data_IF_899878902440
#
_entry.id   IF_899878902440
#
_cell.length_a   1.000
_cell.length_b   1.000
_cell.length_c   1.000
_cell.angle_alpha   90.00
_cell.angle_beta   90.00
_cell.angle_gamma   90.00
#
_symmetry.space_group_name_H-M   'P 1'
#
loop_
_entity.id
_entity.type
_entity.pdbx_description
1 polymer ?
#
# COMPACT_ATOMS: atom_id res chain seq x y z
N UNK A 1 8.01 -28.93 -15.34
CA UNK A 1 8.07 -28.10 -14.00
C UNK A 1 6.77 -26.73 -14.18
N UNK A 2 6.20 -27.26 -13.33
CA UNK A 2 5.02 -26.45 -12.53
C UNK A 2 5.24 -25.03 -12.66
N UNK A 3 4.36 -24.09 -12.84
CA UNK A 3 4.53 -22.60 -13.02
C UNK A 3 4.37 -21.99 -11.42
N UNK A 4 4.86 -20.88 -11.37
CA UNK A 4 5.09 -20.35 -9.82
C UNK A 4 3.26 -20.03 -9.64
N UNK A 5 3.07 -20.04 -8.67
CA UNK A 5 1.68 -19.62 -8.26
C UNK A 5 2.41 -18.00 -7.15
N UNK A 6 1.59 -16.61 -8.19
CA UNK A 6 2.13 -15.67 -7.59
C UNK A 6 0.85 -14.55 -7.31
N UNK A 7 -0.45 -14.88 -6.71
CA UNK A 7 -1.51 -14.68 -5.90
C UNK A 7 -1.63 -14.36 -4.92
N UNK A 8 -2.84 -13.88 -4.13
CA UNK A 8 -2.83 -13.76 -3.07
C UNK A 8 -2.88 -15.36 -2.19
N UNK A 9 -2.31 -15.80 -1.28
CA UNK A 9 -1.79 -17.34 -0.24
C UNK A 9 -2.78 -17.15 0.65
N UNK A 10 -3.50 -16.34 0.95
CA UNK A 10 -4.61 -16.10 1.69
C UNK A 10 -5.93 -16.44 1.55
N UNK A 11 -6.49 -17.73 2.02
CA UNK A 11 -7.94 -17.71 2.08
C UNK A 11 -8.60 -16.71 2.74
N UNK A 12 -9.95 -15.97 2.00
CA UNK A 12 -10.87 -14.96 2.67
C UNK A 12 -9.64 -14.22 3.47
N UNK A 13 -9.42 -13.05 2.89
CA UNK A 13 -8.09 -12.37 3.28
C UNK A 13 -8.84 -10.83 3.80
N UNK A 14 -10.65 -10.60 3.14
CA UNK A 14 -11.07 -9.50 3.38
C UNK A 14 -12.55 -10.22 4.25
N UNK A 15 -12.35 -11.41 4.82
CA UNK A 15 -13.19 -11.29 6.34
C UNK A 15 -14.76 -11.62 5.69
N UNK A 16 -15.37 -11.52 4.20
CA UNK A 16 -16.61 -11.43 3.60
C UNK A 16 -17.20 -13.04 3.98
N UNK A 17 -16.56 -13.83 4.15
CA UNK A 17 -17.04 -15.14 4.83
C UNK A 17 -16.54 -15.70 5.73
N UNK A 18 -16.73 -14.82 6.74
CA UNK A 18 -16.25 -15.12 8.17
C UNK A 18 -14.68 -15.22 8.64
N UNK A 19 -14.64 -15.98 9.63
CA UNK A 19 -13.16 -16.34 10.08
C UNK A 19 -12.43 -17.82 8.99
N UNK A 20 -13.21 -18.04 7.87
CA UNK A 20 -12.88 -19.28 7.52
C UNK A 20 -11.50 -19.68 6.63
N UNK A 21 -10.88 -20.29 6.96
CA UNK A 21 -9.89 -20.05 7.04
C UNK A 21 -8.26 -19.97 8.30
N UNK A 22 -9.09 -19.13 8.81
CA UNK A 22 -8.10 -18.20 9.92
C UNK A 22 -8.27 -19.18 11.68
N UNK A 23 -7.25 -19.49 11.82
CA UNK A 23 -7.26 -19.63 13.44
C UNK A 23 -7.30 -18.69 14.10
N UNK A 24 -8.15 -18.59 15.38
CA UNK A 24 -8.19 -17.38 16.14
C UNK A 24 -8.35 -17.56 17.26
N UNK A 25 -8.34 -16.72 18.62
CA UNK A 25 -7.93 -16.34 19.72
C UNK A 25 -8.42 -14.94 19.86
N UNK A 26 -9.59 -14.89 20.63
CA UNK A 26 -10.26 -13.34 20.89
C UNK A 26 -10.37 -12.73 19.58
N UNK A 27 -10.80 -13.06 18.98
CA UNK A 27 -10.91 -12.86 17.21
C UNK A 27 -12.54 -12.55 17.06
N UNK A 28 -12.89 -12.09 16.40
CA UNK A 28 -15.28 -12.10 15.81
C UNK A 28 -15.02 -11.21 14.48
N UNK A 29 -15.69 -11.49 13.95
CA UNK A 29 -16.19 -10.79 12.53
C UNK A 29 -16.93 -9.64 13.11
N UNK A 30 -16.69 -8.17 12.55
CA UNK A 30 -17.27 -7.26 12.68
C UNK A 30 -18.46 -6.59 11.08
N UNK A 31 -18.97 -6.06 10.94
CA UNK A 31 -19.69 -5.25 9.64
C UNK A 31 -19.69 -3.52 10.03
N UNK A 32 -19.51 -3.29 11.06
CA UNK A 32 -19.49 -2.32 11.83
C UNK A 32 -18.53 -1.13 10.57
N UNK A 33 -17.30 -1.61 10.33
CA UNK A 33 -16.23 -0.59 9.34
C UNK A 33 -15.62 -1.72 8.71
N UNK A 34 -16.01 -2.57 7.50
CA UNK A 34 -15.00 -2.84 7.21
C UNK A 34 -14.13 -1.74 6.10
N UNK A 35 -12.72 -2.49 5.97
CA UNK A 35 -12.25 -1.27 4.61
C UNK A 35 -12.74 -1.91 3.30
N UNK A 36 -12.76 -2.79 3.09
CA UNK A 36 -13.31 -3.12 1.98
C UNK A 36 -14.71 -4.60 2.19
N UNK A 37 -15.65 -4.29 1.37
CA UNK A 37 -16.81 -5.17 1.67
C UNK A 37 -17.61 -4.88 2.81
N UNK A 38 -18.37 -6.08 3.31
CA UNK A 38 -19.04 -5.38 4.62
C UNK A 38 -18.42 -6.31 6.00
N UNK A 39 -17.30 -7.05 5.79
CA UNK A 39 -16.75 -7.60 6.94
C UNK A 39 -15.38 -7.39 7.22
N UNK A 40 -14.70 -7.50 8.77
CA UNK A 40 -13.55 -7.27 9.37
C UNK A 40 -13.12 -7.85 10.48
N UNK A 41 -11.60 -8.42 10.45
CA UNK A 41 -11.29 -8.85 11.99
C UNK A 41 -11.37 -8.53 12.98
N UNK A 42 -12.17 -8.56 13.98
CA UNK A 42 -12.38 -7.41 15.20
C UNK A 42 -11.37 -8.16 16.07
N UNK A 43 -10.15 -7.60 16.71
CA UNK A 43 -9.13 -8.44 17.49
C UNK A 43 -9.68 -7.75 18.77
N UNK A 44 -10.41 -8.59 20.05
CA UNK A 44 -11.10 -7.73 21.04
C UNK A 44 -10.13 -7.51 22.28
N UNK A 45 -10.74 -7.52 23.19
CA UNK A 45 -10.63 -5.99 24.16
C UNK A 45 -9.26 -6.52 25.13
N UNK A 46 -8.96 -7.86 24.94
CA UNK A 46 -7.65 -8.88 25.77
C UNK A 46 -6.92 -8.87 25.01
N UNK A 47 -5.58 -9.86 25.23
CA UNK A 47 -4.83 -10.33 24.35
C UNK A 47 -5.64 -11.31 22.96
N UNK A 48 -5.52 -10.73 21.89
CA UNK A 48 -5.98 -11.31 20.62
C UNK A 48 -4.74 -12.14 19.47
N UNK A 49 -5.28 -12.54 19.08
CA UNK A 49 -4.36 -13.31 17.89
C UNK A 49 -5.09 -14.02 16.90
N UNK A 50 -4.88 -14.10 15.39
CA UNK A 50 -5.35 -14.89 14.31
C UNK A 50 -4.07 -14.99 13.15
N UNK A 51 -4.16 -16.64 12.83
CA UNK A 51 -3.08 -17.02 12.12
C UNK A 51 -3.72 -17.94 10.92
N UNK A 52 -2.75 -18.11 9.73
CA UNK A 52 -3.18 -19.05 8.65
C UNK A 52 -2.03 -19.11 8.22
N UNK A 53 -1.84 -20.48 8.08
CA UNK A 53 -0.62 -21.33 7.39
C UNK A 53 -0.74 -21.29 5.56
N UNK A 54 -0.20 -21.17 4.81
CA UNK A 54 -0.08 -21.00 3.23
C UNK A 54 0.86 -21.95 2.86
N UNK A 55 0.80 -22.58 2.08
CA UNK A 55 1.69 -23.44 1.24
C UNK A 55 3.15 -22.70 0.35
N UNK A 56 4.08 -23.35 0.35
CA UNK A 56 4.93 -22.36 -0.62
C UNK A 56 5.37 -23.16 -1.43
N UNK A 57 5.23 -24.91 -1.46
CA UNK A 57 5.17 -25.65 -2.58
C UNK A 57 4.90 -25.36 -4.26
N UNK A 58 4.41 -23.94 -4.50
CA UNK A 58 3.90 -23.21 -5.90
C UNK A 58 4.95 -22.04 -6.13
N UNK A 59 5.19 -21.66 -5.11
CA UNK A 59 5.61 -19.95 -4.77
C UNK A 59 6.86 -19.86 -5.51
N UNK A 60 7.74 -21.28 -5.97
CA UNK A 60 9.26 -20.42 -6.40
C UNK A 60 9.82 -20.10 -5.53
N UNK A 61 9.66 -20.54 -4.00
CA UNK A 61 10.80 -20.10 -2.93
C UNK A 61 10.83 -18.04 -3.42
N UNK A 62 10.39 -17.92 -3.21
CA UNK A 62 10.04 -16.16 -3.87
C UNK A 62 9.58 -15.62 -2.09
N UNK A 63 10.27 -14.30 -2.04
CA UNK A 63 9.62 -13.36 -0.70
C UNK A 63 8.20 -13.27 -1.05
N UNK A 64 7.30 -12.90 0.24
CA UNK A 64 6.07 -12.64 -0.02
C UNK A 64 6.25 -10.99 0.84
N UNK A 65 5.51 -10.33 -0.36
CA UNK A 65 4.81 -9.38 0.24
C UNK A 65 3.47 -9.41 1.02
N UNK A 66 3.60 -8.50 1.61
CA UNK A 66 2.20 -8.52 3.08
C UNK A 66 1.74 -7.25 2.61
N UNK A 67 0.97 -6.98 2.70
CA UNK A 67 -0.33 -5.92 3.21
C UNK A 67 -1.20 -6.10 4.24
N UNK A 68 -1.71 -5.15 4.78
CA UNK A 68 -3.07 -5.22 5.77
C UNK A 68 -3.36 -3.96 6.17
N UNK A 69 -4.82 -3.70 6.69
CA UNK A 69 -4.94 -2.66 6.80
C UNK A 69 -5.44 -2.36 8.51
N UNK A 70 -5.55 -1.59 9.46
CA UNK A 70 -5.64 -1.21 10.72
C UNK A 70 -6.84 -0.16 10.75
N UNK A 71 -7.85 -0.56 11.44
CA UNK A 71 -8.05 0.45 12.32
C UNK A 71 -8.86 0.13 13.63
N UNK A 72 -8.19 0.76 14.71
CA UNK A 72 -8.82 0.91 16.03
C UNK A 72 -10.44 1.53 16.04
N UNK A 73 -11.19 0.85 17.31
CA UNK A 73 -12.53 1.28 17.53
C UNK A 73 -12.25 2.83 18.20
N UNK A 74 -12.72 3.41 17.51
CA UNK A 74 -12.99 5.13 18.00
C UNK A 74 -13.58 5.49 18.89
N UNK A 75 -13.80 6.97 19.21
CA UNK A 75 -14.24 7.13 20.08
C UNK A 75 -14.57 6.87 21.18
N UNK A 76 -14.25 6.06 22.10
CA UNK A 76 -14.15 5.29 23.63
C UNK A 76 -13.13 6.15 24.26
N UNK A 77 -13.19 7.07 24.73
CA UNK A 77 -11.90 7.70 25.15
C UNK A 77 -12.14 7.15 26.72
N UNK A 78 -11.01 7.06 27.01
CA UNK A 78 -9.54 6.96 26.35
C UNK A 78 -9.43 5.71 24.85
N UNK A 79 -9.06 6.16 23.93
CA UNK A 79 -9.23 5.08 23.03
C UNK A 79 -7.65 4.64 23.29
N UNK A 80 -7.22 3.39 23.75
CA UNK A 80 -5.72 2.70 23.78
C UNK A 80 -5.97 1.48 23.63
N UNK A 81 -5.01 0.81 22.50
CA UNK A 81 -4.98 -0.30 21.76
C UNK A 81 -3.56 -0.48 21.88
N UNK A 82 -3.68 -2.38 22.41
CA UNK A 82 -2.19 -2.25 22.32
C UNK A 82 -1.30 -2.20 21.66
N UNK A 83 -0.21 -2.71 21.61
CA UNK A 83 0.85 -3.33 20.37
C UNK A 83 0.08 -4.23 19.50
N UNK A 84 0.41 -3.98 18.07
CA UNK A 84 0.45 -4.98 17.05
C UNK A 84 1.55 -5.46 17.13
N UNK A 85 1.67 -6.69 16.62
CA UNK A 85 2.77 -7.32 16.11
C UNK A 85 2.12 -8.41 14.95
N UNK A 86 2.73 -7.89 13.65
CA UNK A 86 2.40 -9.15 12.11
C UNK A 86 3.96 -9.70 12.28
N UNK A 87 3.55 -10.83 12.10
CA UNK A 87 5.27 -11.97 11.58
C UNK A 87 4.47 -12.72 10.65
N UNK A 88 5.65 -12.87 9.85
CA UNK A 88 5.75 -14.46 8.87
C UNK A 88 6.38 -15.33 9.74
N UNK A 89 6.39 -16.59 9.70
CA UNK A 89 7.64 -17.73 9.83
C UNK A 89 7.58 -18.65 8.78
N UNK A 90 8.67 -19.26 8.92
CA UNK A 90 9.04 -20.37 7.92
C UNK A 90 8.73 -21.49 8.70
N UNK A 91 7.71 -22.52 8.01
CA UNK A 91 7.52 -23.70 8.60
C UNK A 91 8.20 -24.79 7.79
N UNK A 92 8.77 -25.91 8.37
CA UNK A 92 9.15 -27.40 7.41
C UNK A 92 7.81 -28.17 7.54
N UNK A 93 8.60 -29.37 6.87
CA UNK A 93 7.20 -30.17 6.36
C UNK A 93 7.29 -30.91 7.56
N UNK A 94 7.48 -30.89 8.89
CA UNK A 94 7.48 -31.39 10.07
C UNK A 94 6.93 -30.52 11.44
N UNK A 95 5.99 -29.69 10.85
CA UNK A 95 5.54 -28.40 11.51
C UNK A 95 6.17 -27.66 12.02
N UNK A 96 8.02 -27.24 12.34
CA UNK A 96 8.60 -26.87 12.87
C UNK A 96 8.65 -25.50 12.57
N UNK A 97 8.86 -24.18 12.95
CA UNK A 97 9.34 -23.16 13.05
C UNK A 97 10.70 -22.86 12.94
N UNK A 98 11.01 -22.89 11.58
CA UNK A 98 12.78 -22.26 11.20
C UNK A 98 12.90 -21.25 10.81
N UNK A 99 12.22 -20.35 11.05
CA UNK A 99 13.14 -18.87 10.92
C UNK A 99 11.84 -18.03 10.64
N UNK A 100 12.07 -16.82 11.41
CA UNK A 100 11.22 -15.43 11.31
C UNK A 100 11.40 -15.27 9.68
N UNK A 101 10.74 -14.80 8.52
CA UNK A 101 10.88 -13.87 7.66
C UNK A 101 10.39 -12.50 7.88
N UNK A 102 9.66 -12.39 8.61
CA UNK A 102 9.46 -11.14 8.86
C UNK A 102 8.20 -10.88 10.38
N UNK A 103 8.91 -9.54 10.97
CA UNK A 103 8.30 -9.26 12.29
C UNK A 103 8.60 -8.05 12.19
N UNK A 104 7.02 -7.21 12.23
CA UNK A 104 7.04 -5.81 12.04
C UNK A 104 5.80 -5.27 13.71
N UNK A 105 6.78 -4.54 14.69
CA UNK A 105 6.01 -3.71 15.43
C UNK A 105 5.32 -2.89 15.28
N UNK A 106 3.86 -2.50 15.66
CA UNK A 106 3.14 -1.70 15.43
C UNK A 106 2.98 -1.16 16.90
N UNK A 107 3.28 0.32 17.56
CA UNK A 107 3.44 0.57 18.21
C UNK A 107 2.14 0.93 18.54
N UNK A 108 1.66 0.93 20.35
CA UNK A 108 0.91 1.69 20.88
C UNK A 108 -0.37 3.07 20.20
N UNK A 109 0.99 3.99 19.99
CA UNK A 109 0.73 5.08 19.69
C UNK A 109 0.05 5.24 18.37
N UNK A 110 0.30 4.34 17.47
CA UNK A 110 -0.35 4.01 16.05
C UNK A 110 -1.15 2.93 16.03
N UNK A 111 -1.80 1.76 17.13
CA UNK A 111 -2.76 1.32 17.16
C UNK A 111 -3.87 2.18 18.20
N UNK A 112 -3.47 2.82 18.13
CA UNK A 112 -4.26 4.15 19.76
C UNK A 112 -4.87 4.80 18.38
N UNK A 113 -4.45 5.20 17.65
CA UNK A 113 -4.99 6.79 16.54
C UNK A 113 -5.87 5.94 15.72
N UNK A 114 -7.45 6.61 16.74
CA UNK A 114 -8.40 7.15 15.63
C UNK A 114 -8.69 7.39 14.74
N UNK A 115 -7.95 8.37 14.31
CA UNK A 115 -8.41 9.36 13.57
C UNK A 115 -8.19 9.07 11.75
N UNK A 116 -7.32 7.92 12.11
CA UNK A 116 -7.26 7.71 10.50
C UNK A 116 -7.28 5.83 10.41
N UNK A 117 -7.18 5.72 9.72
CA UNK A 117 -7.26 4.04 8.84
C UNK A 117 -5.36 3.92 8.30
N UNK A 118 -4.83 3.02 8.66
CA UNK A 118 -3.48 2.80 8.05
C UNK A 118 -2.82 1.53 7.32
N UNK A 119 -2.68 1.79 6.41
CA UNK A 119 -2.01 0.46 4.87
C UNK A 119 -0.76 0.67 5.83
N UNK A 120 -0.58 -0.90 5.74
CA UNK A 120 0.92 -1.51 6.21
C UNK A 120 1.28 -2.06 5.01
N UNK A 121 2.47 -2.05 4.62
CA UNK A 121 3.28 -3.14 3.54
C UNK A 121 4.53 -3.02 3.78
N UNK A 122 5.15 -4.52 3.46
CA UNK A 122 6.37 -5.33 4.12
C UNK A 122 6.16 -6.17 3.15
N UNK A 123 7.81 -6.86 3.18
CA UNK A 123 8.41 -7.58 2.30
C UNK A 123 9.22 -8.36 3.43
N UNK A 124 8.99 -9.37 3.25
CA UNK A 124 9.60 -11.19 3.91
C UNK A 124 11.14 -11.03 3.24
N UNK A 125 12.33 -12.03 4.29
CA UNK A 125 13.57 -12.03 3.45
C UNK A 125 12.39 -13.46 3.04
N UNK A 126 13.66 -13.75 2.26
CA UNK A 126 13.84 -15.26 1.57
C UNK A 126 13.86 -16.56 2.24
N UNK A 127 12.38 -17.58 1.58
CA UNK A 127 11.95 -18.42 2.74
C UNK A 127 13.29 -19.39 2.63
N UNK A 128 13.72 -20.03 3.48
CA UNK A 128 14.88 -21.16 3.70
C UNK A 128 14.50 -22.10 2.86
N UNK A 129 15.80 -23.17 2.27
CA UNK A 129 15.36 -24.14 1.68
C UNK A 129 14.31 -25.54 1.91
N UNK A 130 14.07 -25.65 3.43
CA UNK A 130 13.24 -26.53 3.57
C UNK A 130 11.92 -26.11 4.10
N UNK A 131 11.46 -25.06 3.57
CA UNK A 131 10.15 -24.22 4.37
C UNK A 131 9.67 -24.46 3.22
N UNK A 132 8.39 -25.49 3.52
CA UNK A 132 6.99 -25.67 2.74
C UNK A 132 6.05 -24.89 3.49
N UNK A 133 5.63 -24.06 4.36
CA UNK A 133 5.04 -23.34 4.73
C UNK A 133 5.25 -21.96 5.08
N UNK A 134 4.35 -21.00 5.07
CA UNK A 134 4.33 -19.72 5.70
C UNK A 134 3.26 -19.76 6.65
N UNK A 135 3.29 -19.26 8.23
CA UNK A 135 2.65 -18.78 8.76
C UNK A 135 2.63 -17.01 9.06
N UNK A 136 1.44 -16.86 8.34
CA UNK A 136 1.07 -15.14 8.66
C UNK A 136 0.28 -14.61 9.88
N UNK A 137 0.73 -14.63 11.21
CA UNK A 137 -0.16 -14.10 12.02
C UNK A 137 0.45 -12.77 12.42
N UNK A 138 -1.18 -12.11 13.47
CA UNK A 138 -0.97 -10.96 13.80
C UNK A 138 -1.34 -11.46 15.74
N UNK A 139 -0.66 -10.68 16.06
CA UNK A 139 -1.01 -10.74 17.56
C UNK A 139 -0.82 -9.16 18.67
N UNK A 140 -2.34 -9.14 19.40
CA UNK A 140 -2.82 -7.82 19.93
C UNK A 140 -2.25 -7.88 21.23
N UNK A 141 -1.10 -7.36 21.90
CA UNK A 141 -1.21 -6.93 23.35
C UNK A 141 -2.59 -6.15 24.21
N UNK A 142 -2.28 -6.33 25.60
CA UNK A 142 -3.50 -6.25 26.62
C UNK A 142 -3.06 -4.47 26.88
N UNK A 143 -3.97 -3.64 27.34
CA UNK A 143 -3.22 -2.39 27.83
C UNK A 143 -3.88 -2.22 29.45
N UNK A 144 -3.87 -1.25 29.98
CA UNK A 144 -4.30 -1.38 30.65
C UNK A 144 -5.82 -1.03 31.32
N UNK A 145 -6.57 -0.13 29.70
CA UNK A 145 -7.82 -0.06 29.57
C UNK A 145 -8.38 -0.99 28.82
N UNK A 146 -8.66 -2.35 28.57
CA UNK A 146 -9.22 -3.42 27.97
C UNK A 146 -10.61 -3.32 27.88
N UNK A 147 -11.16 -2.10 28.02
CA UNK A 147 -12.38 -1.70 27.40
C UNK A 147 -12.81 -1.40 25.96
N UNK A 148 -11.50 -0.65 26.06
CA UNK A 148 -11.21 0.36 24.48
C UNK A 148 -10.18 -0.61 23.61
N UNK A 149 -9.29 -1.53 23.94
CA UNK A 149 -8.49 -1.96 23.31
C UNK A 149 -9.04 -3.03 21.91
N UNK A 150 -9.37 -2.08 21.39
CA UNK A 150 -9.96 -3.27 20.80
C UNK A 150 -9.69 -2.64 18.80
N UNK A 151 -9.13 -3.74 17.90
CA UNK A 151 -8.85 -3.07 16.83
C UNK A 151 -9.20 -4.37 15.46
N UNK A 152 -9.43 -3.21 14.40
CA UNK A 152 -9.94 -4.05 13.56
C UNK A 152 -8.64 -4.36 12.52
N UNK A 153 -8.91 -5.34 11.90
CA UNK A 153 -7.98 -6.07 10.59
C UNK A 153 -8.83 -6.27 9.40
N UNK A 154 -8.47 -5.87 7.96
CA UNK A 154 -8.90 -6.30 7.37
C UNK A 154 -7.91 -6.48 5.92
N UNK A 155 -8.46 -6.72 4.87
CA UNK A 155 -7.79 -6.38 3.30
C UNK A 155 -6.31 -7.18 3.55
N UNK A 156 -6.41 -8.31 4.21
CA UNK A 156 -5.23 -8.92 4.18
C UNK A 156 -4.11 -9.20 2.59
N UNK A 157 -3.42 -8.94 1.98
CA UNK A 157 -2.28 -9.82 0.90
C UNK A 157 -1.05 -10.08 1.18
N UNK A 158 -0.53 -11.69 1.33
CA UNK A 158 0.55 -11.98 0.97
C UNK A 158 0.48 -13.18 -0.21
N UNK A 159 1.36 -12.30 -1.01
CA UNK A 159 1.81 -12.47 -2.43
C UNK A 159 3.05 -12.62 -2.59
N UNK A 160 3.65 -13.11 -3.76
CA UNK A 160 4.71 -13.55 -3.51
C UNK A 160 4.70 -12.50 -4.65
N UNK A 161 6.83 -11.82 -4.10
CA UNK A 161 7.11 -10.86 -4.96
C UNK A 161 8.71 -11.17 -5.55
N UNK A 162 9.24 -10.42 -6.58
CA UNK A 162 10.09 -10.81 -7.60
C UNK A 162 11.81 -10.61 -6.47
N UNK A 163 11.61 -9.85 -5.31
CA UNK A 163 13.09 -9.68 -4.65
C UNK A 163 12.47 -9.49 -3.03
N UNK A 164 13.48 -9.31 -2.38
CA UNK A 164 13.87 -9.05 -1.07
C UNK A 164 13.61 -7.64 -0.82
N UNK A 165 12.99 -6.50 0.15
CA UNK A 165 13.76 -5.52 0.38
C UNK A 165 15.42 -4.99 -0.19
N UNK A 166 15.49 -4.45 -1.52
CA UNK A 166 16.73 -3.99 -1.27
C UNK A 166 17.05 -2.59 -0.51
N UNK A 167 16.21 -2.23 0.07
CA UNK A 167 16.66 -1.05 0.43
C UNK A 167 17.58 -1.86 2.07
N UNK A 168 18.47 -0.99 2.49
CA UNK A 168 18.96 -1.21 3.63
C UNK A 168 18.39 -0.54 5.39
N UNK A 169 18.32 -1.37 6.21
CA UNK A 169 17.62 -0.07 7.56
C UNK A 169 16.61 0.46 6.89
N UNK A 170 15.36 -0.46 6.44
CA UNK A 170 14.35 0.61 5.45
C UNK A 170 13.43 1.42 6.81
N UNK A 171 13.12 0.99 7.81
CA UNK A 171 12.76 1.45 9.34
C UNK A 171 13.56 1.86 9.96
N UNK A 172 14.62 2.42 9.95
CA UNK A 172 15.61 3.35 10.72
C UNK A 172 15.80 2.81 11.85
N UNK A 173 15.91 1.56 12.13
CA UNK A 173 15.69 1.30 13.31
C UNK A 173 17.24 1.28 13.74
N UNK A 174 18.19 0.96 12.54
CA UNK A 174 19.53 1.34 12.79
C UNK A 174 19.94 3.13 12.60
N UNK A 175 19.31 3.81 12.89
CA UNK A 175 19.25 5.60 12.77
C UNK A 175 19.35 5.58 11.27
N UNK A 176 20.48 6.54 10.79
CA UNK A 176 20.64 6.62 9.30
C UNK A 176 21.58 5.96 8.97
N UNK A 177 21.83 4.83 9.29
CA UNK A 177 22.91 3.89 8.93
C UNK A 177 22.66 3.40 7.58
N UNK A 178 23.81 3.63 6.62
CA UNK A 178 23.39 3.01 5.30
C UNK A 178 22.49 3.99 4.38
N UNK A 179 22.11 5.15 4.92
CA UNK A 179 21.50 6.47 4.22
C UNK A 179 22.86 7.54 3.93
N UNK A 180 22.51 8.21 2.76
CA UNK A 180 23.55 9.56 2.53
C UNK A 180 22.13 10.66 2.89
N UNK A 181 22.88 11.39 3.57
CA UNK A 181 21.37 12.83 4.08
C UNK A 181 22.42 14.07 4.28
N UNK A 182 20.89 14.93 4.03
CA UNK A 182 21.54 16.31 4.57
C UNK A 182 20.19 16.91 5.53
N UNK A 183 20.38 17.69 6.09
CA UNK A 183 18.95 18.00 7.43
C UNK A 183 18.15 16.52 7.11
N UNK A 184 18.45 16.20 7.65
CA UNK A 184 17.56 14.46 8.34
C UNK A 184 18.08 14.56 9.61
N UNK A 185 17.03 14.04 10.94
CA UNK A 185 17.49 13.32 12.05
C UNK A 185 16.90 12.40 12.56
N UNK A 186 17.49 11.04 13.24
CA UNK A 186 16.33 10.34 13.52
C UNK A 186 15.12 10.56 15.03
N UNK A 187 14.46 10.10 15.38
CA UNK A 187 13.49 10.02 15.74
C UNK A 187 12.83 8.92 16.29
N UNK A 188 12.28 8.88 17.59
CA UNK A 188 12.00 7.75 18.38
C UNK A 188 10.60 8.28 19.30
N UNK A 189 10.22 9.00 18.46
CA UNK A 189 8.70 9.07 19.06
C UNK A 189 7.88 9.35 17.61
N UNK A 190 6.29 9.26 17.61
CA UNK A 190 5.92 9.31 16.15
C UNK A 190 6.29 8.04 14.99
N UNK A 191 6.37 7.34 15.24
CA UNK A 191 7.24 6.09 14.99
C UNK A 191 6.12 5.08 13.67
N UNK A 192 6.33 4.77 13.06
CA UNK A 192 5.10 4.03 11.87
C UNK A 192 4.87 2.47 12.32
N UNK A 193 6.75 1.95 12.73
CA UNK A 193 6.93 1.05 13.16
C UNK A 193 7.81 0.58 13.75
N UNK A 194 8.32 -0.58 14.86
CA UNK A 194 9.29 -0.87 15.13
C UNK A 194 9.90 0.45 16.53
N UNK A 195 11.10 0.77 16.38
CA UNK A 195 11.19 1.96 17.51
C UNK A 195 11.88 3.12 17.06
N UNK A 196 12.07 3.15 15.82
CA UNK A 196 12.71 4.64 15.35
C UNK A 196 11.99 4.99 14.07
N UNK A 197 11.72 6.35 13.10
CA UNK A 197 11.82 6.37 12.09
C UNK A 197 12.68 7.96 11.40
N UNK A 198 12.42 8.57 10.44
CA UNK A 198 13.08 9.92 10.16
C UNK A 198 12.72 11.34 10.10
N UNK A 199 12.99 11.97 10.71
CA UNK A 199 12.41 13.24 10.38
C UNK A 199 13.46 14.13 9.29
N UNK A 200 13.09 13.99 8.01
CA UNK A 200 13.16 14.92 7.33
C UNK A 200 13.17 16.25 7.14
N UNK A 201 14.17 16.68 7.62
CA UNK A 201 14.14 18.17 8.10
C UNK A 201 14.01 19.47 6.98
N UNK A 202 13.44 21.00 6.92
CA UNK A 202 13.56 21.54 5.79
C UNK A 202 14.55 21.37 4.82
N UNK A 203 14.33 21.26 3.42
CA UNK A 203 15.26 21.02 2.74
C UNK A 203 16.22 20.20 2.89
N UNK A 204 15.34 18.71 3.58
CA UNK A 204 16.49 17.53 3.67
C UNK A 204 16.43 16.93 2.47
N UNK A 205 17.50 15.92 2.59
CA UNK A 205 17.70 14.98 1.43
C UNK A 205 18.01 13.29 2.45
N UNK A 206 17.42 12.41 1.69
CA UNK A 206 17.74 11.01 2.16
C UNK A 206 17.82 10.70 0.85
N UNK A 207 18.93 9.55 0.98
CA UNK A 207 19.32 8.85 -0.26
C UNK A 207 20.36 7.41 0.49
N UNK A 208 19.84 6.50 -0.72
CA UNK A 208 20.40 5.04 -0.89
C UNK A 208 20.53 5.02 -2.36
N UNK A 209 21.82 4.37 -2.43
CA UNK A 209 22.17 3.66 -3.46
C UNK A 209 22.44 2.31 -3.47
N UNK A 210 21.31 1.69 -4.52
CA UNK A 210 20.98 0.01 -4.66
C UNK A 210 21.78 -0.23 -5.55
N UNK A 211 22.52 -1.31 -5.62
CA UNK A 211 23.20 -2.10 -7.05
C UNK A 211 22.40 -2.82 -7.43
N UNK A 212 21.97 -2.99 -8.65
CA UNK A 212 20.60 -3.73 -9.65
C UNK A 212 21.65 -4.16 -10.48
N UNK A 213 22.98 -4.54 -10.81
CA UNK A 213 23.52 -4.88 -12.07
C UNK A 213 23.53 -6.56 -11.78
N UNK A 214 23.20 -6.98 -10.67
CA UNK A 214 22.86 -8.97 -10.15
C UNK A 214 21.79 -9.28 -10.92
N UNK A 215 20.66 -8.14 -10.95
CA UNK A 215 19.51 -8.21 -11.10
C UNK A 215 18.91 -8.81 -12.55
N UNK A 216 17.86 -9.10 -13.17
CA UNK A 216 17.86 -9.68 -14.38
C UNK A 216 18.08 -7.92 -15.43
N UNK A 217 17.99 -7.94 -16.11
CA UNK A 217 17.94 -6.83 -16.66
C UNK A 217 16.74 -6.30 -17.94
N UNK A 218 16.63 -4.55 -17.33
CA UNK A 218 15.54 -4.23 -17.52
C UNK A 218 14.53 -4.22 -16.43
N UNK A 219 14.63 -4.63 -15.26
CA UNK A 219 14.27 -4.75 -14.18
C UNK A 219 13.24 -3.70 -13.99
N UNK A 220 12.03 -4.15 -13.25
CA UNK A 220 11.04 -2.61 -12.75
C UNK A 220 10.82 -2.95 -11.37
N UNK A 221 10.91 -1.93 -10.42
CA UNK A 221 10.80 -2.08 -8.78
C UNK A 221 9.22 -1.30 -8.19
N UNK A 222 9.11 -1.90 -7.39
CA UNK A 222 8.22 -1.35 -6.50
C UNK A 222 8.52 -0.56 -5.41
N UNK A 223 8.24 0.80 -5.30
CA UNK A 223 9.13 1.77 -4.42
C UNK A 223 7.62 1.79 -3.35
N UNK A 224 7.84 2.00 -1.74
CA UNK A 224 6.80 1.85 -0.95
C UNK A 224 7.69 2.73 -0.10
N UNK A 225 6.80 3.69 0.90
CA UNK A 225 6.55 4.47 2.32
C UNK A 225 5.91 4.38 2.58
N UNK A 226 6.17 5.15 4.12
CA UNK A 226 5.47 5.46 4.77
C UNK A 226 5.74 6.82 5.29
N UNK A 227 4.86 8.32 5.14
CA UNK A 227 5.04 9.42 5.42
C UNK A 227 4.31 10.03 6.55
N UNK A 228 4.31 10.75 7.44
CA UNK A 228 3.79 11.33 8.36
C UNK A 228 4.21 13.28 8.53
N UNK A 229 3.63 14.14 8.64
CA UNK A 229 3.83 15.47 8.12
C UNK A 229 3.33 16.10 9.75
N UNK A 230 4.01 16.93 10.36
CA UNK A 230 3.88 17.44 11.70
C UNK A 230 3.12 18.43 11.39
N UNK A 231 2.19 18.36 12.58
CA UNK A 231 0.77 19.27 12.48
C UNK A 231 1.43 20.71 12.79
N UNK A 232 1.20 21.50 11.62
CA UNK A 232 1.74 23.05 11.43
C UNK A 232 0.74 23.35 10.53
N UNK A 233 -0.11 24.29 11.14
CA UNK A 233 -1.54 25.12 10.30
C UNK A 233 -1.06 25.41 8.94
N UNK A 234 0.18 25.34 8.25
CA UNK A 234 0.03 26.29 6.60
C UNK A 234 1.39 25.64 6.14
N UNK A 235 1.10 24.61 5.73
CA UNK A 235 2.08 24.18 4.67
C UNK A 235 1.78 25.39 3.25
N UNK A 236 2.81 26.28 3.16
CA UNK A 236 2.33 26.97 1.73
C UNK A 236 2.43 26.24 0.97
N UNK A 237 1.32 26.04 -0.21
CA UNK A 237 0.52 25.55 -1.77
C UNK A 237 2.37 25.25 -2.54
N UNK A 238 2.28 24.37 -3.10
CA UNK A 238 3.64 23.91 -3.64
C UNK A 238 4.97 23.40 -3.07
N UNK A 239 4.39 22.93 -1.82
CA UNK A 239 5.82 22.21 -1.22
C UNK A 239 5.53 20.53 -1.52
N UNK A 240 6.84 19.91 -1.17
CA UNK A 240 6.42 18.38 -1.75
C UNK A 240 7.49 17.67 -1.38
N UNK A 241 7.03 16.62 -0.67
CA UNK A 241 7.91 15.49 -0.44
C UNK A 241 7.95 15.17 -1.94
N UNK A 242 9.31 15.27 -2.51
CA UNK A 242 9.46 14.56 -3.63
C UNK A 242 10.17 12.93 -3.36
N UNK A 243 9.84 12.28 -3.76
CA UNK A 243 10.11 10.73 -3.86
C UNK A 243 10.69 10.36 -5.17
N UNK A 244 11.85 9.84 -5.43
CA UNK A 244 12.24 9.75 -7.12
C UNK A 244 13.71 8.43 -6.64
N UNK A 245 13.06 7.56 -7.85
CA UNK A 245 14.52 6.39 -8.23
C UNK A 245 15.01 6.96 -9.25
N UNK A 246 16.43 7.30 -9.06
CA UNK A 246 16.88 7.62 -10.20
C UNK A 246 18.21 6.63 -10.80
N UNK A 247 18.22 6.27 -12.05
CA UNK A 247 19.13 5.22 -12.70
C UNK A 247 20.47 5.79 -12.51
N UNK A 248 21.71 5.37 -12.12
CA UNK A 248 22.79 5.64 -12.09
C UNK A 248 23.22 4.86 -13.35
N UNK A 249 24.88 4.74 -14.10
CA UNK A 249 25.27 3.92 -14.83
C UNK A 249 26.93 3.86 -13.92
N UNK A 250 27.79 2.74 -14.39
CA UNK A 250 28.80 2.92 -13.47
C UNK A 250 29.79 3.73 -13.41
N UNK A 251 29.54 4.60 -13.79
CA UNK A 251 30.58 6.14 -13.24
C UNK A 251 29.25 6.94 -12.31
N UNK A 252 28.30 6.61 -11.81
CA UNK A 252 27.69 6.99 -10.82
C UNK A 252 26.56 8.20 -11.23
N UNK A 253 27.01 8.56 -12.89
CA UNK A 253 26.18 9.46 -13.63
C UNK A 253 24.68 8.98 -13.82
N UNK A 254 23.86 10.14 -13.56
CA UNK A 254 22.27 9.50 -13.95
C UNK A 254 22.31 9.73 -15.49
N UNK A 255 21.36 8.49 -15.84
CA UNK A 255 21.34 8.24 -16.97
C UNK A 255 19.66 7.98 -17.68
N UNK A 256 18.48 8.41 -16.42
CA UNK A 256 17.87 8.37 -16.63
C UNK A 256 16.72 8.57 -14.89
N UNK A 257 15.45 9.35 -14.83
CA UNK A 257 14.54 8.42 -13.60
C UNK A 257 13.63 7.68 -13.90
N UNK A 258 13.75 6.51 -12.82
CA UNK A 258 12.63 5.71 -13.49
C UNK A 258 11.35 6.17 -12.37
N UNK A 259 11.27 6.66 -11.67
CA UNK A 259 10.14 7.26 -10.94
C UNK A 259 10.02 9.04 -10.23
N UNK A 260 9.75 9.19 -9.99
CA UNK A 260 8.82 10.53 -9.52
C UNK A 260 7.46 10.73 -9.01
N UNK A 261 7.43 10.89 -7.81
CA UNK A 261 5.81 11.28 -6.97
C UNK A 261 6.68 12.49 -6.35
N UNK A 262 5.88 13.26 -6.65
CA UNK A 262 5.44 14.58 -5.60
C UNK A 262 4.23 14.93 -4.94
N UNK A 263 4.56 14.33 -3.81
CA UNK A 263 3.56 14.51 -2.34
C UNK A 263 3.44 15.49 -1.40
N UNK A 264 2.29 16.07 -1.83
CA UNK A 264 2.12 17.45 -1.11
C UNK A 264 2.05 17.59 0.13
N UNK A 265 2.77 18.38 1.02
CA UNK A 265 2.31 18.54 2.64
C UNK A 265 1.43 18.79 3.05
N UNK A 266 0.83 20.18 2.76
CA UNK A 266 -0.72 20.45 3.24
C UNK A 266 -1.73 19.04 3.61
N UNK A 267 -1.38 18.25 2.62
CA UNK A 267 -2.26 16.71 2.38
C UNK A 267 -1.89 15.49 3.78
N UNK A 268 -0.78 15.83 4.08
CA UNK A 268 0.04 14.60 4.45
C UNK A 268 -0.50 14.96 6.45
N UNK A 269 -0.40 16.41 6.49
CA UNK A 269 -0.92 16.91 7.85
C UNK A 269 -2.57 16.17 7.93
N UNK A 270 -3.34 16.37 6.93
CA UNK A 270 -5.21 16.03 7.02
C UNK A 270 -5.20 14.15 7.14
N UNK A 271 -4.18 13.65 7.03
CA UNK A 271 -4.51 12.34 7.37
C UNK A 271 -4.29 11.95 9.12
N UNK A 272 -3.95 13.00 9.78
CA UNK A 272 -3.52 13.08 11.27
C UNK A 272 -2.79 11.66 11.82
N UNK A 273 -2.21 10.94 10.81
CA UNK A 273 -1.36 9.90 11.05
C UNK A 273 -0.67 9.23 9.51
N UNK A 274 0.48 8.32 9.54
CA UNK A 274 0.72 8.39 8.33
C UNK A 274 -0.40 7.60 7.45
N UNK A 275 0.78 8.32 5.88
CA UNK A 275 0.11 7.48 5.03
C UNK A 275 0.89 6.63 3.77
N UNK A 276 0.74 5.55 3.72
CA UNK A 276 1.52 4.77 2.94
C UNK A 276 1.59 4.88 1.41
N UNK A 277 2.32 5.17 0.34
CA UNK A 277 2.54 5.74 -0.78
C UNK A 277 3.57 4.32 -1.25
N UNK A 278 2.59 3.59 -2.98
CA UNK A 278 3.07 2.86 -3.33
C UNK A 278 2.77 2.96 -4.82
N UNK A 279 4.42 2.95 -5.56
CA UNK A 279 4.38 3.03 -7.31
C UNK A 279 5.62 1.77 -7.43
N UNK A 280 5.63 2.35 -9.14
CA UNK A 280 6.64 1.29 -9.60
C UNK A 280 6.86 2.29 -10.41
N UNK A 281 8.55 2.15 -10.72
CA UNK A 281 9.56 2.62 -11.67
C UNK A 281 8.67 1.97 -13.27
N UNK A 282 9.53 2.97 -14.05
CA UNK A 282 9.71 2.73 -15.82
C UNK A 282 10.74 1.38 -15.40
N UNK A 283 11.20 1.04 -16.79
CA UNK A 283 12.61 -0.25 -16.43
C UNK A 283 13.47 0.26 -16.61
N UNK A 284 14.36 -0.11 -15.77
CA UNK A 284 15.65 0.34 -15.73
C UNK A 284 16.38 0.27 -16.85
N UNK A 285 17.42 1.45 -17.54
CA UNK A 285 17.46 1.48 -19.04
C UNK A 285 18.95 1.07 -18.79
N UNK A 286 18.90 0.70 -20.64
CA UNK A 286 20.51 0.03 -21.05
C UNK A 286 21.59 0.74 -20.29
N UNK A 287 22.43 0.50 -19.28
CA UNK A 287 23.45 0.67 -18.49
C UNK A 287 23.25 1.38 -17.22
N UNK A 288 22.34 0.93 -16.87
CA UNK A 288 22.06 1.17 -15.38
C UNK A 288 22.42 0.20 -14.54
N UNK A 289 23.43 0.63 -13.56
CA UNK A 289 24.17 -0.35 -12.50
C UNK A 289 23.51 -0.43 -10.91
N UNK A 290 23.03 1.12 -11.02
CA UNK A 290 23.12 1.01 -9.25
C UNK A 290 21.53 1.95 -9.27
N UNK A 291 20.32 1.72 -8.89
CA UNK A 291 19.12 2.30 -8.63
C UNK A 291 19.48 3.42 -7.20
N UNK A 292 19.00 4.97 -7.42
CA UNK A 292 19.21 5.34 -6.22
C UNK A 292 17.71 6.05 -6.08
N UNK A 293 17.26 5.22 -4.89
CA UNK A 293 16.56 6.14 -4.14
C UNK A 293 16.59 7.45 -3.19
N UNK A 294 16.09 7.93 -3.53
CA UNK A 294 16.02 9.79 -3.05
C UNK A 294 14.84 10.54 -2.62
N UNK A 295 14.71 10.69 -1.44
CA UNK A 295 13.31 11.61 -0.78
C UNK A 295 14.28 12.56 -0.01
N UNK A 296 13.44 14.22 -0.67
CA UNK A 296 13.98 14.87 -1.06
C UNK A 296 12.58 16.11 -0.56
N UNK A 297 12.77 16.61 0.52
CA UNK A 297 11.93 17.28 1.19
C UNK A 297 12.06 19.21 0.27
N UNK A 298 11.41 19.35 -0.17
CA UNK A 298 11.55 20.54 -1.07
C UNK A 298 10.60 21.92 -0.18
N UNK A 299 9.79 21.63 0.89
CA UNK A 299 9.81 22.62 2.14
C UNK A 299 10.67 23.17 2.68
N UNK A 300 10.97 24.94 2.77
CA UNK A 300 11.62 25.19 3.95
C UNK A 300 11.26 25.69 4.90
N UNK A 301 10.30 25.14 5.58
CA UNK A 301 9.67 25.12 6.94
C UNK A 301 9.60 24.35 7.88
N UNK A 302 8.74 23.25 7.29
CA UNK A 302 8.53 21.72 7.73
C UNK A 302 9.10 20.56 7.43
N UNK A 303 9.32 19.52 8.40
CA UNK A 303 9.86 18.42 8.11
C UNK A 303 8.64 17.07 7.84
N UNK A 304 9.17 16.10 6.91
CA UNK A 304 8.34 14.63 7.01
C UNK A 304 8.93 13.76 7.00
N UNK A 305 8.18 13.19 8.40
CA UNK A 305 8.66 11.63 9.09
C UNK A 305 8.38 10.98 7.91
N UNK A 306 9.77 10.08 7.60
CA UNK A 306 9.66 8.96 7.22
C UNK A 306 9.81 7.89 7.37
N UNK A 307 8.80 6.85 6.99
CA UNK A 307 9.34 5.54 8.14
C UNK A 307 9.27 4.20 6.69
N UNK A 308 9.52 2.94 6.97
CA UNK A 308 9.86 1.67 6.01
C UNK A 308 10.02 2.15 4.56
N UNK A 309 10.87 2.58 4.50
CA UNK A 309 11.30 2.22 2.76
C UNK A 309 10.80 1.11 2.19
N UNK A 310 10.79 0.63 1.38
CA UNK A 310 10.58 -0.59 0.04
C UNK A 310 10.78 -0.52 -0.79
N UNK A 311 11.70 -0.84 -1.29
CA UNK A 311 12.21 -1.36 -3.07
C UNK A 311 12.41 -2.61 -3.06
N UNK A 312 11.43 -3.04 -4.45
CA UNK A 312 11.51 -4.32 -4.52
C UNK A 312 11.46 -4.38 -5.96
N UNK A 313 11.96 -5.65 -6.85
CA UNK A 313 12.12 -5.67 -8.12
C UNK A 313 10.64 -7.01 -8.23
N UNK A 314 9.66 -6.01 -9.41
CA UNK A 314 8.63 -7.03 -9.36
C UNK A 314 8.37 -7.14 -11.05
N UNK A 315 7.65 -7.78 -11.36
CA UNK A 315 7.47 -8.33 -12.58
C UNK A 315 7.46 -7.66 -14.00
N UNK A 316 6.84 -6.33 -13.83
CA UNK A 316 6.20 -5.50 -14.64
C UNK A 316 6.40 -4.14 -14.35
N UNK A 317 6.66 -3.10 -14.96
CA UNK A 317 6.26 -1.90 -15.00
C UNK A 317 4.93 -1.66 -14.52
N UNK A 318 4.34 -0.47 -14.54
CA UNK A 318 2.98 -0.02 -14.28
C UNK A 318 2.28 -0.13 -15.65
N UNK A 319 1.18 -0.75 -15.40
CA UNK A 319 0.60 -0.92 -17.32
C UNK A 319 -0.26 0.08 -17.26
N UNK A 320 -0.98 0.92 -16.48
CA UNK A 320 -1.49 1.89 -16.57
C UNK A 320 -0.85 2.92 -17.00
N UNK A 321 -1.46 3.72 -17.89
CA UNK A 321 -0.42 5.08 -18.31
C UNK A 321 -1.64 6.63 -17.83
N UNK A 322 -1.04 7.24 -17.94
CA UNK A 322 -1.44 8.47 -17.51
C UNK A 322 -2.00 8.06 -15.94
N UNK A 323 -1.10 7.67 -14.65
CA UNK A 323 -1.96 6.97 -13.73
C UNK A 323 -2.10 7.95 -12.71
N UNK A 324 -1.33 9.12 -12.43
CA UNK A 324 -1.72 10.20 -11.74
C UNK A 324 -2.66 11.35 -12.44
N UNK A 325 -2.58 11.08 -13.34
CA UNK A 325 -3.65 11.80 -13.90
C UNK A 325 -3.41 13.54 -14.45
N UNK A 326 -1.71 13.39 -14.27
CA UNK A 326 -1.08 14.41 -14.31
C UNK A 326 -1.09 15.13 -16.08
N UNK A 327 -1.43 14.34 -17.47
CA UNK A 327 -1.79 14.69 -18.41
C UNK A 327 -2.80 16.51 -18.44
N UNK A 328 -2.20 17.20 -18.88
CA UNK A 328 -2.78 18.33 -18.39
C UNK A 328 -3.75 18.49 -19.78
N UNK A 329 -3.47 18.09 -20.80
CA UNK A 329 -4.27 18.22 -22.52
C UNK A 329 -4.95 16.87 -22.46
N UNK A 330 -5.09 15.66 -21.99
CA UNK A 330 -5.87 14.85 -22.27
C UNK A 330 -5.47 13.78 -20.97
N UNK A 331 -6.68 13.55 -20.70
CA UNK A 331 -7.32 12.37 -19.79
C UNK A 331 -6.51 10.98 -20.74
N UNK A 332 -6.55 10.99 -21.56
CA UNK A 332 -6.71 9.47 -22.49
C UNK A 332 -5.26 9.18 -22.18
N UNK A 333 -5.15 7.67 -22.13
CA UNK A 333 -5.92 6.90 -22.46
C UNK A 333 -7.29 6.48 -21.83
N UNK A 334 -7.85 7.17 -20.37
CA UNK A 334 -8.79 6.87 -19.60
C UNK A 334 -9.85 7.16 -20.33
N UNK A 335 -11.18 6.29 -20.29
CA UNK A 335 -12.68 6.31 -20.91
C UNK A 335 -13.63 6.48 -19.59
N UNK A 336 -13.73 7.55 -19.89
CA UNK A 336 -14.83 8.47 -18.98
C UNK A 336 -16.68 7.82 -19.39
N UNK A 337 -17.49 7.12 -18.71
CA UNK A 337 -18.88 7.35 -19.12
C UNK A 337 -19.43 7.87 -17.91
N UNK A 338 -20.70 8.68 -18.27
CA UNK A 338 -21.20 9.78 -17.35
C UNK A 338 -20.89 10.76 -16.83
N UNK A 339 -20.85 11.12 -15.32
CA UNK A 339 -20.16 12.29 -14.75
C UNK A 339 -18.66 12.59 -14.23
N UNK A 340 -17.78 12.02 -14.89
CA UNK A 340 -16.33 12.04 -14.75
C UNK A 340 -15.99 12.87 -15.18
N UNK A 341 -14.93 13.67 -14.46
CA UNK A 341 -14.21 14.49 -14.70
C UNK A 341 -12.59 14.62 -14.48
N UNK A 342 -11.66 15.21 -14.86
CA UNK A 342 -10.31 15.49 -14.52
C UNK A 342 -10.55 17.05 -13.96
N UNK A 343 -10.01 16.93 -12.69
CA UNK A 343 -9.37 18.60 -11.96
C UNK A 343 -8.50 18.48 -11.36
N UNK A 344 -8.15 20.15 -12.00
CA UNK A 344 -7.01 20.35 -11.24
C UNK A 344 -7.45 21.02 -9.83
N UNK A 345 -6.44 20.38 -8.55
CA UNK A 345 -6.91 20.68 -7.52
C UNK A 345 -5.45 20.82 -6.81
N UNK A 346 -5.66 21.86 -5.41
CA UNK A 346 -4.56 21.89 -4.47
C UNK A 346 -4.52 20.51 -3.55
N UNK A 347 -5.54 19.32 -3.75
CA UNK A 347 -5.97 18.62 -3.29
C UNK A 347 -5.80 17.22 -3.74
N UNK A 348 -4.98 17.13 -4.14
CA UNK A 348 -4.58 15.37 -5.09
C UNK A 348 -3.84 14.36 -4.03
N UNK A 349 -3.72 13.51 -3.96
CA UNK A 349 -3.29 12.02 -3.40
C UNK A 349 -1.23 12.42 -4.17
N UNK A 350 -1.40 12.51 -5.10
CA UNK A 350 -0.11 13.16 -5.76
C UNK A 350 0.28 14.18 -7.08
N UNK A 351 0.66 14.84 -6.83
CA UNK A 351 0.97 16.17 -7.61
C UNK A 351 -0.14 16.96 -8.14
N UNK A 352 -1.24 17.32 -8.20
CA UNK A 352 -2.07 18.39 -8.37
C UNK A 352 -3.44 18.09 -9.30
N UNK A 353 -3.59 16.48 -9.95
CA UNK A 353 -4.71 16.49 -10.51
C UNK A 353 -5.47 14.76 -9.64
N UNK A 354 -6.61 15.04 -10.20
CA UNK A 354 -7.51 13.81 -9.58
C UNK A 354 -8.47 13.39 -10.76
N UNK A 355 -8.90 12.17 -10.79
CA UNK A 355 -10.31 11.76 -11.39
C UNK A 355 -11.25 11.47 -10.66
N UNK A 356 -12.57 12.39 -10.73
CA UNK A 356 -13.50 12.70 -9.79
C UNK A 356 -14.63 11.92 -10.72
N UNK A 357 -14.99 10.96 -9.91
CA UNK A 357 -16.58 10.40 -10.03
C UNK A 357 -17.32 11.18 -9.43
N UNK A 358 -18.54 11.93 -10.44
CA UNK A 358 -19.17 12.68 -9.55
C UNK A 358 -20.55 12.30 -9.04
N UNK A 359 -21.26 13.03 -7.89
CA UNK A 359 -22.23 12.60 -7.11
C UNK A 359 -23.95 12.14 -8.11
N UNK A 360 -23.41 11.89 -9.16
CA UNK A 360 -24.70 12.08 -10.52
C UNK A 360 -24.41 10.59 -11.26
N UNK A 361 -23.25 9.83 -10.76
CA UNK A 361 -22.83 8.89 -11.07
C UNK A 361 -21.61 8.65 -12.35
N UNK A 362 -21.62 7.52 -13.04
CA UNK A 362 -20.52 7.39 -13.49
C UNK A 362 -18.90 6.42 -13.40
N UNK A 363 -18.37 5.87 -14.37
CA UNK A 363 -17.27 5.07 -14.34
C UNK A 363 -16.07 5.99 -15.25
N UNK A 364 -14.90 5.65 -14.67
CA UNK A 364 -13.81 5.47 -15.48
C UNK A 364 -12.55 4.22 -15.47
N UNK A 365 -12.36 4.12 -16.72
CA UNK A 365 -11.58 2.99 -17.28
C UNK A 365 -10.71 2.87 -17.57
N UNK A 366 -9.40 2.01 -17.93
CA UNK A 366 -8.33 2.04 -18.88
C UNK A 366 -8.60 0.35 -19.15
N UNK A 367 -8.17 -0.02 -20.11
CA UNK A 367 -8.03 -1.36 -20.96
C UNK A 367 -6.18 -1.51 -21.64
N UNK A 368 -5.63 -2.04 -20.68
CA UNK A 368 -4.17 -1.96 -20.82
C UNK A 368 -3.91 -3.96 -21.19
N UNK A 369 -2.94 -3.90 -22.07
CA UNK A 369 -2.17 -5.40 -22.78
C UNK A 369 -1.54 -5.63 -21.17
N UNK A 370 -1.81 -7.12 -21.15
CA UNK A 370 -1.16 -7.82 -20.21
C UNK A 370 -0.45 -8.99 -20.72
N UNK A 371 0.03 -9.78 -19.71
CA UNK A 371 0.43 -11.27 -19.87
C UNK A 371 -0.06 -12.22 -19.40
N UNK A 372 -1.10 -13.69 -19.79
CA UNK A 372 -1.73 -14.20 -19.62
C UNK A 372 -1.21 -14.89 -18.55
N UNK A 373 -2.07 -15.96 -17.65
CA UNK A 373 -1.71 -16.79 -16.57
C UNK A 373 -0.18 -15.88 -15.61
N UNK A 374 -0.74 -14.93 -15.00
CA UNK A 374 -0.08 -14.11 -14.31
C UNK A 374 -1.15 -13.46 -13.20
N UNK A 375 -0.63 -13.23 -11.65
CA UNK A 375 -1.58 -12.30 -10.84
C UNK A 375 -0.84 -10.72 -10.96
N UNK A 376 -2.22 -9.77 -10.66
CA UNK A 376 -1.31 -8.54 -10.42
C UNK A 376 -1.78 -7.23 -9.72
N UNK A 377 -0.71 -6.89 -9.12
CA UNK A 377 -1.43 -5.92 -7.93
C UNK A 377 -1.66 -4.58 -9.00
N UNK A 378 -3.27 -4.64 -8.23
CA UNK A 378 -3.96 -2.91 -7.90
C UNK A 378 -3.66 -2.35 -6.68
N UNK A 379 -3.12 -1.33 -7.22
CA UNK A 379 -2.88 -0.33 -5.91
C UNK A 379 -3.26 1.39 -6.40
N UNK A 380 -4.26 2.12 -5.73
CA UNK A 380 -4.65 3.32 -6.11
C UNK A 380 -5.22 4.26 -5.20
N UNK A 381 -5.48 5.57 -5.27
CA UNK A 381 -5.04 6.70 -3.81
C UNK A 381 -6.96 6.72 -3.89
N UNK A 382 -7.51 6.89 -2.99
CA UNK A 382 -9.17 7.15 -2.77
C UNK A 382 -9.52 8.08 -1.95
N UNK A 383 -10.13 8.38 -2.40
CA UNK A 383 -10.81 9.89 -0.83
C UNK A 383 -12.55 10.31 -1.32
N UNK A 384 -12.92 10.31 -0.91
CA UNK A 384 -14.44 10.77 -0.84
C UNK A 384 -14.95 12.51 -0.55
N UNK A 385 -15.04 12.84 -1.08
CA UNK A 385 -15.19 14.09 -1.21
C UNK A 385 -16.53 15.07 -0.33
N UNK A 386 -16.97 14.19 0.57
CA UNK A 386 -18.59 15.34 1.36
C UNK A 386 -18.82 13.96 2.73
N UNK A 387 -19.45 14.47 3.35
CA UNK A 387 -20.12 14.08 4.73
C UNK A 387 -20.99 12.51 4.24
N UNK A 388 -21.08 12.20 3.17
CA UNK A 388 -22.09 11.65 2.44
C UNK A 388 -21.69 10.25 2.71
N UNK A 389 -22.38 8.87 2.40
CA UNK A 389 -21.59 7.74 2.30
C UNK A 389 -22.00 7.70 1.11
N UNK A 390 -20.13 7.35 -0.16
CA UNK A 390 -20.61 6.38 -1.07
C UNK A 390 -19.78 5.77 -1.68
N UNK A 391 -20.38 4.48 -1.92
CA UNK A 391 -19.10 3.02 -2.31
C UNK A 391 -18.69 3.41 -3.46
N UNK A 392 -17.60 3.06 -3.95
CA UNK A 392 -16.65 2.85 -5.11
C UNK A 392 -16.91 1.03 -5.02
N UNK A 393 -17.00 1.03 -6.32
CA UNK A 393 -16.59 -0.33 -7.13
C UNK A 393 -15.57 -0.39 -8.09
N UNK A 394 -14.34 -1.23 -7.38
CA UNK A 394 -13.36 -1.30 -8.10
C UNK A 394 -13.41 -2.89 -8.54
N UNK A 395 -12.90 -2.83 -10.07
CA UNK A 395 -13.23 -4.25 -10.60
C UNK A 395 -11.91 -4.34 -11.83
N UNK A 396 -11.11 -5.19 -11.74
CA UNK A 396 -10.59 -5.64 -12.72
C UNK A 396 -10.70 -6.87 -13.61
N UNK A 397 -11.37 -6.01 -15.30
CA UNK A 397 -11.70 -7.27 -15.80
C UNK A 397 -10.97 -8.27 -16.88
N UNK A 398 -11.14 -9.49 -17.29
CA UNK A 398 -9.96 -10.05 -18.00
C UNK A 398 -10.69 -10.17 -19.35
N UNK A 399 -10.19 -9.66 -20.70
CA UNK A 399 -10.43 -9.37 -21.84
C UNK A 399 -9.84 -10.43 -22.82
N UNK A 400 -9.97 -10.89 -23.73
CA UNK A 400 -9.60 -11.34 -24.93
C UNK A 400 -9.00 -10.58 -25.87
N UNK A 401 -8.49 -10.97 -26.96
CA UNK A 401 -7.74 -10.60 -28.03
C UNK A 401 -9.22 -9.59 -28.77
N UNK A 402 -9.94 -9.98 -28.37
CA UNK A 402 -11.26 -8.96 -29.18
C UNK A 402 -11.98 -7.95 -28.57
N UNK A 403 -11.54 -7.84 -27.36
CA UNK A 403 -12.13 -6.90 -25.97
C UNK A 403 -13.36 -7.77 -25.53
N UNK A 404 -13.66 -8.90 -25.38
CA UNK A 404 -14.55 -9.28 -24.78
C UNK A 404 -14.15 -10.19 -23.14
N UNK A 405 -15.41 -9.59 -22.41
CA UNK A 405 -15.08 -10.35 -21.06
C UNK A 405 -14.98 -11.63 -21.32
N UNK A 406 -13.95 -12.32 -20.44
CA UNK A 406 -13.76 -13.45 -19.72
C UNK A 406 -13.82 -14.13 -18.54
N UNK A 407 -13.86 -13.02 -17.98
CA UNK A 407 -13.72 -13.17 -16.39
C UNK A 407 -13.62 -11.62 -15.66
N UNK A 408 -13.64 -11.92 -14.33
CA UNK A 408 -13.32 -10.68 -13.20
C UNK A 408 -12.03 -11.28 -12.39
N UNK A 409 -11.10 -10.80 -12.39
CA UNK A 409 -9.76 -10.85 -11.71
C UNK A 409 -9.95 -10.07 -10.73
N UNK A 410 -10.93 -9.47 -9.90
CA UNK A 410 -10.67 -8.59 -9.06
C UNK A 410 -11.85 -7.88 -8.91
N UNK A 411 -12.59 -7.54 -7.74
CA UNK A 411 -13.75 -6.71 -7.14
C UNK A 411 -13.79 -6.09 -6.00
N UNK A 412 -13.36 -5.12 -5.97
CA UNK A 412 -13.33 -4.32 -4.97
C UNK A 412 -14.57 -3.31 -4.19
N UNK A 413 -15.12 -3.55 -3.15
CA UNK A 413 -16.04 -2.84 -2.68
C UNK A 413 -15.63 -1.15 -1.74
N UNK A 414 -14.93 -0.25 -1.95
CA UNK A 414 -14.75 0.60 -1.19
C UNK A 414 -15.58 1.29 -0.69
N UNK A 415 -16.26 0.90 1.01
CA UNK A 415 -17.18 1.59 1.56
C UNK A 415 -16.71 2.90 1.89
N UNK A 416 -18.19 3.72 1.72
CA UNK A 416 -17.77 5.13 2.16
C UNK A 416 -16.63 5.76 3.53
N UNK A 417 -16.27 6.64 3.12
CA UNK A 417 -15.41 7.11 4.42
C UNK A 417 -16.90 7.80 5.34
N UNK A 418 -16.79 7.18 6.47
CA UNK A 418 -17.94 7.86 7.56
C UNK A 418 -17.22 9.27 7.96
N UNK A 419 -17.36 10.44 8.08
CA UNK A 419 -17.12 11.69 8.66
C UNK A 419 -18.22 12.04 9.96
N UNK A 420 -18.35 12.25 10.60
CA UNK A 420 -19.25 12.57 12.17
C UNK A 420 -19.07 13.80 12.24
N UNK A 421 -20.70 14.19 12.61
CA UNK A 421 -20.87 15.32 12.50
C UNK A 421 -20.17 16.71 13.43
N UNK A 422 -19.07 16.66 13.67
CA UNK A 422 -18.30 17.43 14.04
C UNK A 422 -16.81 17.77 13.03
N UNK A 423 -17.32 17.08 11.73
CA UNK A 423 -16.09 17.73 10.23
C UNK A 423 -14.89 16.95 10.73
N UNK A 424 -14.81 16.09 11.69
CA UNK A 424 -14.06 14.63 11.83
C UNK A 424 -13.51 13.78 10.99
N UNK A 425 -13.26 13.87 9.78
CA UNK A 425 -13.08 12.10 9.11
C UNK A 425 -12.00 11.58 9.96
N UNK A 426 -12.68 10.33 10.28
CA UNK A 426 -12.16 8.94 11.13
C UNK A 426 -11.21 8.22 10.14
N UNK A 427 -10.67 7.99 9.06
CA UNK A 427 -10.07 7.42 7.49
C UNK A 427 -8.87 8.43 7.21
N UNK A 428 -8.73 9.50 7.51
CA UNK A 428 -7.82 10.16 6.85
C UNK A 428 -8.66 10.80 6.25
N UNK A 429 -7.36 11.83 4.71
CA UNK A 429 -8.31 12.21 3.83
C UNK A 429 -8.00 11.18 2.69
N UNK A 430 -6.91 10.53 2.13
CA UNK A 430 -6.47 9.63 1.28
C UNK A 430 -6.42 8.35 1.85
N UNK A 431 -7.14 7.61 1.74
CA UNK A 431 -6.54 6.06 1.96
C UNK A 431 -5.85 5.44 0.70
N UNK A 432 -4.99 4.29 0.60
CA UNK A 432 -4.23 3.59 0.22
C UNK A 432 -4.94 2.16 -0.49
N UNK A 433 -5.83 2.00 -1.23
CA UNK A 433 -5.38 0.85 -1.60
C UNK A 433 -5.00 -0.15 -2.42
N UNK A 434 -5.01 -1.47 -1.91
CA UNK A 434 -4.18 -2.28 -2.55
C UNK A 434 -5.28 -3.66 -2.83
N UNK A 435 -5.23 -4.34 -3.79
CA UNK A 435 -5.84 -5.76 -4.34
C UNK A 435 -4.63 -6.71 -5.06
N UNK A 436 -4.89 -7.99 -4.50
CA UNK A 436 -3.90 -8.72 -5.84
C UNK A 436 -5.21 -9.31 -6.63
N UNK A 437 -5.45 -9.51 -7.85
CA UNK A 437 -6.26 -10.17 -8.85
C UNK A 437 -6.09 -11.61 -8.76
N UNK A 438 -7.29 -12.69 -8.88
CA UNK A 438 -6.89 -13.55 -9.59
C UNK A 438 -6.47 -14.10 -10.62
N UNK A 439 -5.99 -15.35 -10.62
CA UNK A 439 -5.27 -15.92 -12.31
C UNK A 439 -5.91 -15.40 -13.47
N UNK A 440 -5.16 -14.71 -14.45
CA UNK A 440 -5.59 -14.42 -15.57
C UNK A 440 -5.83 -15.19 -16.48
N UNK A 441 -7.11 -15.83 -17.26
CA UNK A 441 -7.25 -16.99 -17.59
C UNK A 441 -6.11 -16.86 -18.99
N UNK A 442 -5.88 -18.31 -19.69
CA UNK A 442 -5.32 -18.61 -20.56
C UNK A 442 -5.48 -18.01 -22.16
N UNK A 443 -6.50 -17.24 -22.07
CA UNK A 443 -7.11 -16.49 -23.25
C UNK A 443 -7.27 -15.26 -22.94
N UNK A 444 -7.10 -14.79 -21.71
CA UNK A 444 -7.36 -13.04 -21.69
C UNK A 444 -5.80 -12.94 -21.74
N UNK A 445 -6.01 -11.70 -22.72
CA UNK A 445 -4.50 -10.98 -23.35
C UNK A 445 -4.29 -9.33 -23.07
N UNK A 446 -5.05 -8.68 -22.15
CA UNK A 446 -6.27 -7.30 -21.85
C UNK A 446 -6.48 -7.67 -20.71
N UNK A 447 -6.36 -6.63 -19.60
CA UNK A 447 -6.96 -6.24 -18.40
C UNK A 447 -7.63 -4.99 -18.13
N UNK A 448 -9.35 -4.34 -18.50
CA UNK A 448 -9.93 -3.36 -18.25
C UNK A 448 -10.35 -2.90 -16.12
N UNK A 449 -9.43 -1.83 -15.79
CA UNK A 449 -9.74 -1.15 -14.69
C UNK A 449 -10.35 -0.32 -14.67
N UNK A 450 -11.24 -0.28 -14.05
CA UNK A 450 -12.79 -0.17 -14.01
C UNK A 450 -12.76 0.55 -12.21
N UNK A 451 -13.35 1.82 -12.42
CA UNK A 451 -13.48 2.69 -11.06
C UNK A 451 -15.35 3.04 -11.67
N UNK A 452 -16.19 2.85 -10.56
CA UNK A 452 -17.51 3.14 -10.79
C UNK A 452 -17.94 3.37 -9.33
N UNK A 453 -19.27 4.22 -9.27
CA UNK A 453 -19.69 4.59 -7.84
C UNK A 453 -20.73 3.48 -8.02
N UNK A 454 -21.09 2.78 -6.67
CA UNK A 454 -22.01 1.52 -6.62
C UNK A 454 -23.06 2.38 -5.85
N UNK A 455 -23.04 3.27 -4.78
CA UNK A 455 -24.03 3.73 -4.20
C UNK A 455 -23.69 5.07 -3.25
N UNK A 456 -24.44 5.96 -3.17
CA UNK A 456 -24.48 6.88 -2.05
C UNK A 456 -24.19 9.00 -2.94
N UNK A 457 -24.53 9.42 -2.39
CA UNK A 457 -24.22 10.61 -2.47
C UNK A 457 -23.26 12.13 -2.76
N UNK A 458 -21.93 11.26 -2.70
CA UNK A 458 -20.40 11.66 -2.91
C UNK A 458 -20.12 11.21 -3.76
N UNK A 459 -19.19 12.72 -4.10
CA UNK A 459 -18.62 12.22 -5.59
C UNK A 459 -16.92 11.62 -4.68
N UNK A 460 -16.23 10.73 -5.58
CA UNK A 460 -15.33 9.89 -5.86
C UNK A 460 -13.61 10.57 -6.07
N UNK A 461 -12.81 10.50 -5.60
CA UNK A 461 -11.79 10.84 -6.15
C UNK A 461 -10.85 10.17 -6.25
N UNK A 462 -10.42 9.52 -7.17
CA UNK A 462 -9.30 8.27 -7.35
C UNK A 462 -8.12 9.34 -7.97
N UNK A 463 -7.19 8.62 -7.72
CA UNK A 463 -5.31 9.23 -8.01
C UNK A 463 -4.43 7.98 -7.81
N UNK A 464 -3.47 8.22 -8.35
CA UNK A 464 -2.26 7.26 -8.59
C UNK A 464 -2.49 5.90 -8.80
N UNK A 465 -2.81 5.76 -10.01
CA UNK A 465 -3.83 3.92 -10.29
C UNK A 465 -2.30 3.28 -11.02
N UNK A 466 -1.78 2.16 -10.28
CA UNK A 466 -1.05 1.28 -10.33
C UNK A 466 -1.47 0.25 -10.27
N UNK A 467 -0.91 -0.68 -11.72
CA UNK A 467 -1.58 -2.52 -11.86
C UNK A 467 -0.15 -2.62 -12.58
N UNK A 468 0.23 -3.88 -11.59
CA UNK A 468 1.50 -4.06 -11.78
C UNK A 468 1.17 -5.85 -11.46
N UNK A 469 2.38 -6.80 -12.60
CA UNK A 469 2.66 -8.34 -11.98
C UNK A 469 4.15 -7.82 -11.05
N UNK A 470 3.71 -8.89 -10.25
CA UNK A 470 5.00 -8.88 -8.97
C UNK A 470 6.04 -9.45 -9.03
N UNK A 471 5.84 -10.91 -10.10
CA UNK A 471 6.94 -11.83 -9.34
C UNK A 471 7.44 -11.54 -11.69
#
# INVERSE_FOLDING_TARGET
MGRCYDGNLLENSSFETGLTGWTVNNVTISGDRPFEGVATARMGQTTASMFQDVLLDRICRKPLFLSFEMLPLPWQEPNAVGKLVAEVFWIDDKENIIGTGLRTLIPEERTSCGDNRLTFVEITDMPPENAVKARLQFSKGTTEINTTNILDIDNIILAPIGSINLVKNSGFQLGLNNWSFSNASVQFTNIYEGTASINLEPNGTLTQNIVINNLPYNSNFLLSFAIDALRADDFPGETFLRAQVIWLNKLDSPIGTGLELLIDGDKIQYQRNYATYVDVTTRAPKGAVTAQVKLTNTDPNFGFNIDKVIFARVGSGNLIENSGFENALSISPWIVQGTTAVETTTWAYEGRRIARISNLGGSISQTVTMEKNYWYLLSFGYHNSNENTGNMLVEVYWLDSNDQEVGVGLSIIAPSIIRYGNGISIEGDWITYLGVTDLAPENAVKARIQFSRLSGNASINIDKVVFVRLV
#
